data_IF_627275534352
#
_entry.id   IF_627275534352
#
_cell.length_a   1.000
_cell.length_b   1.000
_cell.length_c   1.000
_cell.angle_alpha   90.00
_cell.angle_beta   90.00
_cell.angle_gamma   90.00
#
_symmetry.space_group_name_H-M   'P 1'
#
loop_
_entity.id
_entity.type
_entity.pdbx_description
1 polymer ?
#
# COMPACT_ATOMS: atom_id res chain seq x y z
N UNK A 1 19.09 10.58 -12.26
CA UNK A 1 18.48 9.50 -11.67
C UNK A 1 18.71 8.13 -12.67
N UNK A 2 18.58 7.13 -11.67
CA UNK A 2 18.11 5.95 -12.43
C UNK A 2 16.76 5.57 -12.17
N UNK A 3 15.69 4.88 -12.95
CA UNK A 3 14.56 4.23 -13.13
C UNK A 3 13.70 3.99 -12.12
N UNK A 4 14.80 3.22 -10.82
CA UNK A 4 14.44 3.01 -9.74
C UNK A 4 14.81 3.80 -8.62
N UNK A 5 15.21 4.84 -8.68
CA UNK A 5 15.70 6.25 -7.72
C UNK A 5 14.62 6.90 -7.90
N UNK A 6 14.01 6.88 -9.51
CA UNK A 6 12.81 7.76 -9.64
C UNK A 6 11.48 7.29 -9.51
N UNK A 7 11.28 6.03 -9.08
CA UNK A 7 9.99 5.77 -8.36
C UNK A 7 10.14 5.78 -7.24
N UNK A 8 10.97 5.45 -6.55
CA UNK A 8 11.40 6.06 -4.82
C UNK A 8 11.02 7.91 -4.71
N UNK A 9 11.73 8.36 -5.62
CA UNK A 9 11.75 9.46 -5.51
C UNK A 9 9.44 9.75 -5.52
N UNK A 10 9.10 9.77 -6.90
CA UNK A 10 7.61 9.24 -6.44
C UNK A 10 6.71 8.46 -5.38
N UNK A 11 7.28 8.02 -4.52
CA UNK A 11 6.58 7.31 -3.08
C UNK A 11 6.99 8.27 -2.39
N UNK A 12 8.08 9.11 -2.52
CA UNK A 12 8.35 10.03 -1.46
C UNK A 12 7.61 10.96 -1.32
N UNK A 13 7.39 11.70 -2.73
CA UNK A 13 6.59 12.96 -3.05
C UNK A 13 5.14 12.56 -2.95
N UNK A 14 4.79 11.18 -3.20
CA UNK A 14 3.27 10.86 -2.73
C UNK A 14 3.21 11.28 -1.22
N UNK A 15 4.07 10.78 -0.54
CA UNK A 15 3.88 10.85 1.04
C UNK A 15 3.44 12.14 1.43
N UNK A 16 4.60 13.00 0.70
CA UNK A 16 4.42 14.23 1.60
C UNK A 16 3.29 14.99 1.07
N UNK A 17 2.44 14.95 -0.32
CA UNK A 17 1.67 15.20 -0.20
C UNK A 17 0.47 14.58 0.38
N UNK A 18 0.76 13.68 0.53
CA UNK A 18 -0.40 13.46 2.06
C UNK A 18 -0.35 13.44 3.16
N UNK A 19 0.58 13.89 3.84
CA UNK A 19 1.39 14.86 5.04
C UNK A 19 0.97 15.68 4.96
N UNK A 20 0.51 16.55 3.42
CA UNK A 20 0.50 18.00 3.77
C UNK A 20 -1.08 18.36 3.36
N UNK A 21 -1.87 16.89 2.65
CA UNK A 21 -3.22 17.43 2.59
C UNK A 21 -3.89 17.13 4.19
N UNK A 22 -3.09 15.91 4.85
CA UNK A 22 -3.67 15.70 6.37
C UNK A 22 -3.74 17.10 6.87
N UNK A 23 -2.56 17.46 6.94
CA UNK A 23 -2.71 18.96 7.53
C UNK A 23 -3.36 19.59 7.01
N UNK A 24 -3.57 20.03 6.10
CA UNK A 24 -4.89 20.95 6.31
C UNK A 24 -5.94 20.54 5.78
N UNK A 25 -6.36 19.08 6.11
CA UNK A 25 -7.89 18.85 6.77
C UNK A 25 -7.99 18.79 7.57
N UNK A 26 -6.95 18.78 8.89
CA UNK A 26 -7.14 19.09 10.02
C UNK A 26 -7.72 20.52 10.61
N UNK A 27 -9.12 20.36 10.92
CA UNK A 27 -9.80 21.76 11.05
C UNK A 27 -9.02 22.93 12.62
N UNK A 28 -8.24 22.02 13.20
CA UNK A 28 -7.55 22.78 14.56
C UNK A 28 -6.54 23.25 13.97
N UNK A 29 -5.89 22.76 12.59
CA UNK A 29 -4.75 23.49 12.41
C UNK A 29 -4.78 24.59 11.35
N UNK A 30 -6.35 24.55 10.60
CA UNK A 30 -6.39 25.93 9.47
C UNK A 30 -7.14 26.72 10.20
N UNK A 31 -8.07 26.43 11.17
CA UNK A 31 -8.66 27.44 12.17
C UNK A 31 -8.36 27.93 13.31
N UNK A 32 -8.97 29.32 13.69
CA UNK A 32 -8.26 30.35 15.01
C UNK A 32 -9.56 30.25 15.88
N UNK A 33 -9.58 29.77 16.64
CA UNK A 33 -10.90 29.83 17.68
C UNK A 33 -10.72 30.73 18.66
N UNK A 34 -11.76 32.12 19.02
CA UNK A 34 -11.36 32.70 19.93
C UNK A 34 -12.80 33.02 20.71
N UNK A 35 -12.87 32.17 21.63
CA UNK A 35 -13.60 32.58 22.55
C UNK A 35 -13.80 33.96 23.24
N UNK A 36 -15.20 34.64 23.35
CA UNK A 36 -15.35 36.01 23.97
C UNK A 36 -16.14 35.92 24.71
N UNK A 37 -15.51 36.43 25.58
CA UNK A 37 -15.91 36.60 27.33
C UNK A 37 -16.44 37.98 27.48
N UNK A 38 -18.08 37.84 27.34
CA UNK A 38 -18.74 39.00 27.47
C UNK A 38 -19.43 39.35 28.34
N UNK A 39 -18.58 39.79 29.33
CA UNK A 39 -18.66 40.12 30.91
C UNK A 39 -19.30 41.46 31.30
N UNK A 40 -19.31 42.45 30.23
CA UNK A 40 -19.31 43.71 30.33
C UNK A 40 -21.66 44.14 30.03
N UNK A 41 -21.74 42.18 29.61
CA UNK A 41 -23.66 42.20 29.77
C UNK A 41 -24.28 42.23 30.77
N UNK A 42 -23.00 41.23 31.68
CA UNK A 42 -23.72 41.06 33.46
C UNK A 42 -23.17 41.73 34.29
N UNK A 43 -21.97 42.44 34.17
CA UNK A 43 -21.34 43.87 34.96
C UNK A 43 -20.77 44.55 33.92
N UNK A 44 -21.86 45.84 34.16
CA UNK A 44 -20.93 46.92 32.91
C UNK A 44 -19.76 47.79 33.35
N UNK A 45 -18.94 47.59 34.75
CA UNK A 45 -18.00 48.03 35.20
C UNK A 45 -17.13 47.48 34.41
N UNK A 46 -17.54 45.72 33.94
CA UNK A 46 -16.46 44.85 33.53
C UNK A 46 -16.05 44.92 31.99
N UNK A 47 -14.77 45.18 31.48
CA UNK A 47 -14.43 44.72 29.96
C UNK A 47 -14.68 43.40 29.57
N UNK A 48 -15.27 42.68 28.14
CA UNK A 48 -14.94 42.24 27.56
C UNK A 48 -13.74 41.39 27.82
N UNK A 49 -13.72 39.90 27.79
CA UNK A 49 -12.44 39.65 27.27
C UNK A 49 -12.19 38.45 25.63
N UNK A 50 -11.24 38.85 24.87
CA UNK A 50 -11.52 37.60 23.94
C UNK A 50 -9.62 36.45 24.34
N UNK A 51 -10.53 35.21 24.69
CA UNK A 51 -9.37 33.86 24.93
C UNK A 51 -9.21 33.29 23.70
N UNK A 52 -8.06 32.88 23.54
CA UNK A 52 -7.71 32.27 22.21
C UNK A 52 -7.51 30.61 22.48
N UNK A 53 -8.39 29.89 21.81
CA UNK A 53 -8.45 28.35 22.36
C UNK A 53 -8.31 27.36 21.18
N UNK A 54 -7.57 28.40 19.85
CA UNK A 54 -6.66 27.40 18.94
C UNK A 54 -6.18 26.28 19.65
N UNK A 55 -6.31 25.27 19.02
CA UNK A 55 -5.88 23.47 19.01
C UNK A 55 -4.54 23.12 18.18
N UNK A 56 -3.85 24.44 17.75
CA UNK A 56 -3.31 23.84 16.89
C UNK A 56 -2.31 22.79 16.94
N UNK A 57 -1.72 21.87 16.00
CA UNK A 57 -0.84 20.89 15.97
C UNK A 57 0.59 21.10 16.29
N UNK A 58 1.60 21.01 17.49
CA UNK A 58 2.94 21.41 18.05
C UNK A 58 3.80 22.02 17.10
N UNK A 59 3.61 21.58 15.39
CA UNK A 59 4.58 22.31 14.64
C UNK A 59 3.99 23.44 14.14
N UNK A 60 2.21 24.05 14.50
CA UNK A 60 2.20 25.21 13.75
C UNK A 60 2.50 25.80 12.97
N UNK A 61 2.00 25.07 11.39
CA UNK A 61 2.81 25.76 9.83
C UNK A 61 1.72 26.40 10.02
N UNK A 62 1.93 27.59 9.19
CA UNK A 62 1.22 28.83 8.74
C UNK A 62 0.30 28.27 7.30
N UNK A 63 -1.03 28.06 7.63
CA UNK A 63 -1.62 27.05 6.60
C UNK A 63 -1.62 27.27 4.80
N UNK A 64 -0.72 28.96 4.50
CA UNK A 64 -0.96 28.86 3.73
C UNK A 64 0.40 28.33 2.63
N UNK A 65 1.56 28.76 3.92
CA UNK A 65 2.84 27.94 3.33
C UNK A 65 2.81 26.48 2.96
N UNK A 66 1.61 25.88 3.85
CA UNK A 66 1.34 24.37 3.46
C UNK A 66 0.94 24.14 2.07
N UNK A 67 0.01 24.87 2.00
CA UNK A 67 -0.67 25.08 0.72
C UNK A 67 0.43 25.09 -0.57
N UNK A 68 1.15 26.35 -0.37
CA UNK A 68 2.50 26.82 -1.26
C UNK A 68 3.22 25.00 -1.54
N UNK A 69 3.42 24.74 -0.20
CA UNK A 69 4.65 23.57 -0.46
C UNK A 69 4.07 22.40 -1.27
N UNK A 70 2.44 21.89 -1.16
CA UNK A 70 1.91 21.22 -1.43
C UNK A 70 1.61 21.15 -3.00
N UNK A 71 1.41 22.33 -3.40
CA UNK A 71 1.48 22.52 -4.67
C UNK A 71 2.98 22.61 -5.53
N UNK A 72 3.78 23.05 -5.22
CA UNK A 72 4.83 22.59 -5.36
C UNK A 72 5.83 21.35 -5.10
N UNK A 73 5.03 20.21 -4.54
CA UNK A 73 5.20 18.56 -4.34
C UNK A 73 4.41 18.44 -5.71
N UNK A 74 3.82 18.71 -6.10
CA UNK A 74 2.35 18.39 -6.67
C UNK A 74 3.25 18.49 -8.28
N UNK A 75 3.37 19.62 -8.58
CA UNK A 75 4.31 19.95 -9.47
C UNK A 75 5.37 19.06 -10.42
N UNK A 76 6.40 19.21 -9.11
CA UNK A 76 8.01 18.24 -9.03
C UNK A 76 7.22 17.22 -9.43
N UNK A 77 6.11 16.13 -8.87
CA UNK A 77 5.50 14.94 -8.94
C UNK A 77 4.93 14.80 -10.57
N UNK A 78 4.68 15.79 -11.01
CA UNK A 78 4.24 15.50 -12.61
C UNK A 78 5.42 16.22 -13.62
N UNK A 79 6.53 16.60 -12.89
CA UNK A 79 7.93 16.33 -13.67
C UNK A 79 8.34 15.26 -14.16
N UNK A 80 8.46 14.64 -12.69
CA UNK A 80 9.22 13.49 -12.32
C UNK A 80 8.37 12.66 -13.32
N UNK A 81 6.73 12.80 -13.05
CA UNK A 81 6.40 11.21 -14.34
C UNK A 81 6.07 11.55 -15.50
N UNK A 82 6.60 12.75 -16.23
CA UNK A 82 7.07 13.24 -17.79
C UNK A 82 8.38 12.23 -18.12
N UNK A 83 9.08 12.94 -17.29
CA UNK A 83 10.64 12.41 -17.45
C UNK A 83 11.09 10.65 -17.20
N UNK A 84 9.46 10.15 -16.36
CA UNK A 84 9.94 9.04 -16.24
C UNK A 84 9.02 7.60 -17.84
N UNK A 85 8.04 8.48 -17.79
CA UNK A 85 7.34 8.07 -18.89
C UNK A 85 7.85 8.29 -20.15
N UNK A 86 8.87 9.84 -20.73
CA UNK A 86 9.84 9.46 -21.54
C UNK A 86 10.87 8.50 -21.73
N UNK A 87 11.47 8.22 -20.07
CA UNK A 87 12.98 7.33 -20.22
C UNK A 87 11.92 5.84 -20.17
N UNK A 88 10.47 5.34 -20.19
CA UNK A 88 10.04 3.74 -20.92
C UNK A 88 10.03 4.14 -21.84
N UNK A 89 9.95 4.87 -22.56
CA UNK A 89 9.32 5.07 -24.05
C UNK A 89 10.51 4.59 -24.78
N UNK A 90 11.94 5.04 -24.04
CA UNK A 90 13.14 3.88 -24.86
C UNK A 90 13.26 2.66 -24.63
N UNK A 91 12.49 2.59 -23.98
CA UNK A 91 12.71 0.84 -23.83
C UNK A 91 12.37 -0.27 -24.61
N UNK A 92 13.27 -1.23 -24.98
CA UNK A 92 12.54 -2.19 -26.15
C UNK A 92 11.07 -3.21 -25.03
N UNK A 93 11.43 -3.29 -23.67
CA UNK A 93 10.23 -3.96 -23.04
C UNK A 93 9.38 -2.85 -22.54
N UNK A 94 8.01 -3.11 -23.10
CA UNK A 94 7.09 -2.22 -22.53
C UNK A 94 7.17 -2.59 -20.84
N UNK A 95 7.81 -1.93 -20.06
CA UNK A 95 7.73 -2.18 -18.75
C UNK A 95 6.46 -2.52 -18.00
N UNK A 96 5.24 -1.19 -17.83
CA UNK A 96 4.40 -1.62 -17.02
C UNK A 96 3.27 -2.57 -17.67
N UNK A 97 3.52 -2.91 -18.86
CA UNK A 97 2.77 -4.06 -19.11
C UNK A 97 3.22 -5.50 -18.91
N UNK A 98 4.35 -5.37 -18.41
CA UNK A 98 5.55 -6.73 -18.23
C UNK A 98 5.22 -7.02 -16.74
N UNK A 99 5.33 -5.41 -16.16
CA UNK A 99 5.36 -5.93 -14.50
C UNK A 99 3.57 -5.96 -13.96
N UNK A 100 2.78 -5.54 -14.85
CA UNK A 100 1.38 -5.93 -14.38
C UNK A 100 0.94 -7.61 -14.54
N UNK A 101 1.60 -8.29 -16.53
CA UNK A 101 1.40 -9.33 -16.24
C UNK A 101 2.17 -10.19 -15.28
N UNK A 102 3.65 -9.30 -14.74
CA UNK A 102 3.95 -11.08 -13.94
C UNK A 102 3.95 -10.95 -12.60
N UNK A 103 3.21 -9.60 -12.11
CA UNK A 103 1.95 -9.71 -10.89
C UNK A 103 0.97 -10.98 -11.53
N UNK A 104 0.44 -10.90 -12.52
CA UNK A 104 -0.65 -11.81 -12.80
C UNK A 104 0.08 -13.43 -12.67
N UNK A 105 1.03 -13.28 -13.28
CA UNK A 105 1.93 -14.98 -13.15
C UNK A 105 1.89 -15.52 -11.75
N UNK A 106 2.97 -14.47 -10.97
CA UNK A 106 3.31 -14.79 -9.74
C UNK A 106 1.81 -15.06 -8.96
N UNK A 107 0.51 -14.69 -8.80
CA UNK A 107 -0.64 -14.51 -8.35
C UNK A 107 -0.65 -15.99 -8.61
N UNK A 108 -1.18 -16.86 -10.00
CA UNK A 108 -1.44 -17.59 -10.60
C UNK A 108 -0.07 -18.91 -10.02
N UNK A 109 0.74 -18.67 -10.15
CA UNK A 109 1.74 -19.49 -9.05
C UNK A 109 1.50 -20.09 -8.11
N UNK A 110 0.76 -19.43 -7.20
CA UNK A 110 0.64 -19.29 -5.81
C UNK A 110 -0.37 -20.75 -5.94
N UNK A 111 -1.26 -20.10 -6.86
CA UNK A 111 -3.02 -21.41 -7.43
C UNK A 111 -2.24 -22.57 -7.40
N UNK A 112 -1.15 -22.76 -8.32
CA UNK A 112 -0.77 -23.92 -8.99
C UNK A 112 0.04 -24.73 -8.06
N UNK A 113 0.52 -24.05 -7.01
CA UNK A 113 1.29 -24.66 -5.61
C UNK A 113 0.13 -25.30 -4.88
N UNK A 114 -1.01 -24.68 -4.21
CA UNK A 114 -1.79 -25.06 -4.10
C UNK A 114 -2.41 -26.41 -4.68
N UNK A 115 -2.93 -26.06 -5.73
CA UNK A 115 -3.12 -27.28 -6.61
C UNK A 115 -2.28 -28.32 -6.55
N UNK A 116 -0.97 -28.04 -6.75
CA UNK A 116 0.13 -29.12 -6.71
C UNK A 116 0.50 -29.97 -5.08
N UNK A 117 -0.03 -29.35 -4.27
CA UNK A 117 0.05 -29.96 -2.91
C UNK A 117 -1.01 -30.86 -2.42
N UNK A 118 -2.36 -30.62 -3.19
CA UNK A 118 -4.24 -31.17 -2.45
C UNK A 118 -3.87 -32.79 -2.52
N UNK A 119 -4.45 -33.28 -1.33
CA UNK A 119 -4.68 -34.70 -1.05
C UNK A 119 -5.86 -35.06 -1.67
N UNK A 120 -6.45 -36.61 -2.29
CA UNK A 120 -7.63 -37.19 -2.40
C UNK A 120 -7.47 -37.19 -0.31
N UNK A 121 -8.98 -37.19 0.00
CA UNK A 121 -9.48 -37.33 1.72
C UNK A 121 -10.54 -38.25 1.82
N UNK A 122 -10.38 -39.43 2.65
CA UNK A 122 -11.85 -39.85 3.45
C UNK A 122 -12.32 -39.21 4.58
N UNK A 123 -13.63 -38.97 4.45
CA UNK A 123 -13.95 -38.99 5.91
C UNK A 123 -15.27 -39.80 6.24
N UNK A 124 -15.49 -40.42 7.30
CA UNK A 124 -16.79 -41.06 7.75
C UNK A 124 -17.66 -40.18 8.55
N UNK A 125 -18.87 -40.04 8.08
CA UNK A 125 -20.09 -39.39 8.95
C UNK A 125 -21.08 -40.68 9.44
N UNK A 126 -20.32 -40.87 11.07
CA UNK A 126 -21.51 -42.03 11.46
C UNK A 126 -22.83 -41.77 11.70
N UNK A 127 -23.24 -42.83 11.63
CA UNK A 127 -24.47 -42.63 11.98
C UNK A 127 -25.41 -41.46 10.76
N UNK A 128 -25.17 -41.05 9.80
CA UNK A 128 -25.66 -39.76 9.25
C UNK A 128 -26.53 -39.73 8.39
N UNK A 129 -26.41 -41.54 7.65
CA UNK A 129 -27.68 -41.73 6.82
C UNK A 129 -29.05 -42.18 7.80
N UNK A 130 -30.30 -42.17 6.99
CA UNK A 130 -30.99 -43.33 7.60
C UNK A 130 -31.73 -43.73 6.35
N UNK A 131 -32.23 -45.11 6.92
CA UNK A 131 -32.88 -45.79 5.60
C UNK A 131 -33.82 -46.48 6.66
N UNK A 132 -34.98 -47.49 5.78
CA UNK A 132 -35.77 -47.83 6.35
C UNK A 132 -36.23 -49.52 6.30
N UNK A 133 -36.12 -50.53 6.67
CA UNK A 133 -36.88 -51.71 6.29
C UNK A 133 -37.94 -52.04 6.93
N UNK A 134 -38.62 -53.38 6.39
CA UNK A 134 -39.71 -54.32 6.66
C UNK A 134 -39.26 -55.06 7.44
N UNK A 135 -40.13 -54.83 8.72
CA UNK A 135 -39.77 -56.36 10.07
C UNK A 135 -41.11 -57.46 8.96
N UNK A 136 -40.94 -58.44 9.92
CA UNK A 136 -41.60 -59.79 9.74
C UNK A 136 -42.91 -59.75 10.04
N UNK A 137 -43.44 -58.21 10.08
CA UNK A 137 -44.94 -58.40 10.43
C UNK A 137 -45.01 -57.62 9.82
N UNK A 138 -44.49 -56.83 8.79
CA UNK A 138 -44.89 -56.00 7.60
C UNK A 138 -44.71 -54.48 7.73
N UNK A 139 -43.82 -54.11 9.42
CA UNK A 139 -44.10 -52.77 9.87
C UNK A 139 -42.93 -52.07 9.12
N UNK A 140 -42.57 -50.42 8.90
CA UNK A 140 -41.34 -50.04 8.93
C UNK A 140 -40.50 -49.65 9.93
N UNK A 141 -39.65 -49.80 9.77
CA UNK A 141 -38.77 -49.56 10.75
C UNK A 141 -37.40 -49.42 10.58
N UNK A 142 -36.70 -47.94 11.07
CA UNK A 142 -35.40 -47.30 10.78
C UNK A 142 -34.67 -47.78 11.05
N UNK A 143 -33.54 -47.41 10.33
CA UNK A 143 -32.22 -47.81 10.92
C UNK A 143 -31.01 -46.81 10.06
N UNK A 144 -30.16 -46.67 11.08
CA UNK A 144 -28.88 -45.61 11.16
C UNK A 144 -27.71 -46.08 10.40
N UNK A 145 -26.74 -45.52 9.86
CA UNK A 145 -25.72 -46.12 9.07
C UNK A 145 -24.76 -45.26 8.70
N UNK A 146 -23.61 -45.32 8.90
CA UNK A 146 -22.29 -44.82 8.36
C UNK A 146 -22.39 -44.14 6.77
N UNK A 147 -22.00 -43.26 6.65
CA UNK A 147 -21.45 -42.76 5.52
C UNK A 147 -20.37 -42.18 5.10
N UNK A 148 -19.27 -42.80 4.31
CA UNK A 148 -18.12 -42.41 3.61
C UNK A 148 -18.43 -41.30 2.78
N UNK A 149 -17.32 -39.93 2.98
CA UNK A 149 -17.62 -38.98 2.18
C UNK A 149 -15.99 -39.46 1.55
N UNK A 150 -15.74 -39.63 0.30
CA UNK A 150 -14.36 -39.69 -0.30
C UNK A 150 -14.19 -38.39 -1.57
N UNK A 151 -13.26 -37.96 -1.42
CA UNK A 151 -13.56 -36.28 -2.30
C UNK A 151 -11.92 -36.81 -3.08
N UNK A 152 -11.86 -37.06 -3.80
CA UNK A 152 -10.52 -37.23 -5.09
C UNK A 152 -10.27 -35.86 -6.03
N UNK A 153 -8.65 -36.12 -6.10
CA UNK A 153 -9.07 -35.00 -7.20
C UNK A 153 -8.81 -34.93 -8.94
N UNK A 154 -9.43 -33.82 -9.61
CA UNK A 154 -10.28 -34.41 -10.43
C UNK A 154 -9.69 -33.77 -11.71
N UNK A 155 -7.93 -33.26 -11.52
CA UNK A 155 -7.27 -32.95 -12.27
C UNK A 155 -5.73 -34.08 -12.75
N UNK A 156 -5.33 -33.20 -13.85
CA UNK A 156 -3.89 -34.26 -13.65
C UNK A 156 -2.46 -33.24 -12.68
N UNK A 157 -2.73 -33.81 -11.88
CA UNK A 157 -1.15 -33.34 -10.69
C UNK A 157 0.00 -32.69 -11.65
N UNK A 158 0.46 -33.98 -12.71
CA UNK A 158 1.36 -33.90 -13.29
C UNK A 158 1.43 -33.03 -14.62
N UNK A 159 0.72 -32.50 -15.27
CA UNK A 159 0.21 -31.14 -15.87
C UNK A 159 0.58 -30.33 -15.05
N UNK A 160 -0.38 -29.86 -13.99
CA UNK A 160 0.05 -28.54 -13.06
C UNK A 160 1.32 -28.65 -12.45
N UNK A 161 2.10 -29.23 -12.45
CA UNK A 161 3.23 -29.31 -12.19
C UNK A 161 4.38 -29.13 -13.40
N UNK A 162 4.36 -29.93 -14.28
CA UNK A 162 4.72 -29.15 -15.79
C UNK A 162 4.67 -27.20 -15.75
N UNK A 163 3.23 -27.44 -15.90
CA UNK A 163 3.11 -25.51 -15.87
C UNK A 163 3.18 -24.88 -15.21
N UNK A 164 3.57 -25.10 -13.81
CA UNK A 164 4.10 -24.39 -12.73
C UNK A 164 5.87 -24.10 -13.00
N UNK A 165 6.36 -24.91 -13.13
CA UNK A 165 7.82 -25.17 -13.90
C UNK A 165 7.87 -24.23 -15.01
N UNK A 166 7.02 -24.15 -15.78
CA UNK A 166 7.20 -23.49 -16.87
C UNK A 166 6.97 -21.84 -16.73
N UNK A 167 5.55 -21.31 -16.10
CA UNK A 167 5.58 -20.69 -15.75
C UNK A 167 5.93 -19.73 -14.55
N UNK A 168 7.23 -20.28 -14.40
CA UNK A 168 7.67 -19.79 -12.91
C UNK A 168 9.23 -19.00 -13.27
N UNK A 169 9.54 -20.23 -14.52
CA UNK A 169 10.84 -19.56 -15.27
C UNK A 169 10.63 -18.38 -16.07
N UNK A 170 9.50 -18.08 -16.79
CA UNK A 170 8.82 -17.17 -17.51
C UNK A 170 8.87 -16.43 -16.19
N UNK A 171 8.12 -15.85 -15.07
CA UNK A 171 7.92 -15.31 -14.49
C UNK A 171 9.68 -14.54 -13.89
N UNK A 172 10.29 -15.68 -13.45
CA UNK A 172 11.92 -15.84 -12.93
C UNK A 172 12.71 -14.61 -14.20
N UNK A 173 12.65 -14.94 -15.59
CA UNK A 173 13.24 -14.33 -16.78
C UNK A 173 12.69 -12.68 -16.79
N UNK A 174 11.35 -12.51 -16.70
CA UNK A 174 10.49 -11.48 -16.64
C UNK A 174 10.81 -9.88 -15.89
N UNK A 175 11.15 -10.96 -13.84
CA UNK A 175 11.46 -10.26 -13.18
C UNK A 175 13.12 -9.97 -13.20
N UNK A 176 13.55 -10.50 -13.71
CA UNK A 176 15.31 -9.79 -14.39
C UNK A 176 15.28 -9.10 -15.01
N UNK A 177 14.41 -8.97 -15.97
CA UNK A 177 14.32 -8.31 -17.04
C UNK A 177 13.72 -6.70 -16.43
N UNK A 178 13.28 -6.82 -15.45
CA UNK A 178 12.23 -5.64 -14.84
C UNK A 178 13.36 -4.48 -14.20
N UNK A 179 14.19 -6.02 -12.83
CA UNK A 179 14.85 -5.38 -12.52
C UNK A 179 16.32 -4.72 -12.75
N UNK A 180 16.56 -5.38 -14.11
CA UNK A 180 17.98 -4.92 -15.07
C UNK A 180 17.48 -3.34 -15.27
N UNK A 181 15.82 -3.13 -16.02
CA UNK A 181 15.98 -2.26 -16.69
C UNK A 181 15.50 -0.67 -15.02
N UNK A 182 15.33 -1.27 -14.05
CA UNK A 182 15.48 -0.14 -12.73
C UNK A 182 16.34 0.08 -12.55
N UNK A 183 17.68 -0.18 -12.50
CA UNK A 183 19.04 -0.18 -12.23
C UNK A 183 20.02 0.84 -13.51
N UNK A 184 19.53 0.24 -14.72
CA UNK A 184 20.41 0.45 -16.05
C UNK A 184 19.53 1.66 -16.76
N UNK A 185 17.80 1.90 -16.64
CA UNK A 185 17.57 3.16 -17.69
C UNK A 185 17.41 4.46 -16.80
N UNK A 186 18.43 5.06 -17.16
CA UNK A 186 18.95 6.57 -16.80
C UNK A 186 17.18 7.06 -17.81
N UNK A 187 17.04 8.13 -15.92
CA UNK A 187 15.72 9.27 -16.31
C UNK A 187 16.37 10.54 -16.24
N UNK A 188 16.00 11.37 -17.01
CA UNK A 188 17.17 12.53 -17.39
C UNK A 188 16.27 13.48 -16.53
N UNK A 189 16.31 13.47 -14.94
CA UNK A 189 15.40 14.46 -14.27
C UNK A 189 16.58 14.86 -13.09
N UNK A 190 16.58 15.71 -12.86
CA UNK A 190 16.96 16.79 -11.57
C UNK A 190 15.93 17.48 -10.69
N UNK A 191 16.45 17.04 -9.15
CA UNK A 191 15.25 17.41 -8.56
C UNK A 191 15.41 19.10 -8.41
N UNK A 192 14.13 19.88 -8.21
CA UNK A 192 14.20 21.26 -7.98
C UNK A 192 13.74 21.34 -6.46
N UNK A 193 13.38 20.69 -5.95
CA UNK A 193 12.72 20.32 -4.67
C UNK A 193 14.34 19.79 -3.56
N UNK A 194 14.53 20.34 -2.46
CA UNK A 194 15.98 20.20 -1.72
C UNK A 194 15.22 18.31 -1.08
N UNK A 195 15.03 17.55 -2.13
CA UNK A 195 14.61 15.76 -1.45
C UNK A 195 15.65 15.19 -1.32
N UNK A 196 15.67 14.82 -0.45
CA UNK A 196 17.49 13.65 -0.27
C UNK A 196 16.33 12.33 -0.17
N UNK A 197 17.06 11.10 -1.04
CA UNK A 197 16.78 9.93 -0.69
C UNK A 197 17.53 9.30 0.19
N UNK A 198 16.34 8.38 1.26
CA UNK A 198 17.13 7.88 2.25
C UNK A 198 18.55 6.74 1.38
N UNK A 199 19.78 7.35 1.80
CA UNK A 199 20.91 6.13 1.18
C UNK A 199 20.28 4.99 1.37
N UNK A 200 20.54 3.79 0.35
CA UNK A 200 20.30 2.85 -0.10
C UNK A 200 21.76 1.63 0.59
N UNK A 201 22.10 1.91 1.73
CA UNK A 201 22.54 1.18 2.71
C UNK A 201 22.30 0.57 3.72
N UNK A 202 21.78 -0.99 3.82
CA UNK A 202 21.38 -2.00 4.79
C UNK A 202 19.88 -1.31 5.06
N UNK A 203 19.00 -2.77 4.54
CA UNK A 203 17.66 -3.45 5.17
C UNK A 203 18.33 -3.78 6.69
N UNK A 204 18.52 -2.97 7.54
CA UNK A 204 18.61 -3.79 8.88
C UNK A 204 17.12 -3.52 9.46
N UNK A 205 16.64 -4.19 10.40
CA UNK A 205 15.64 -4.43 11.15
C UNK A 205 15.13 -3.19 12.06
N UNK A 206 16.40 -2.73 12.08
CA UNK A 206 16.56 -1.47 12.81
C UNK A 206 15.78 -0.05 12.47
N UNK A 207 16.23 0.36 11.20
CA UNK A 207 15.28 0.99 10.23
C UNK A 207 13.84 0.77 10.46
N UNK A 208 13.45 -0.23 10.50
CA UNK A 208 11.68 -0.66 11.26
C UNK A 208 11.47 -0.23 12.11
N UNK A 209 12.51 -0.01 13.15
CA UNK A 209 12.44 0.35 13.96
C UNK A 209 12.60 1.39 14.65
N UNK A 210 13.17 2.56 14.11
CA UNK A 210 13.71 3.78 14.33
C UNK A 210 12.76 4.44 13.44
N UNK A 211 11.85 3.57 12.05
CA UNK A 211 10.63 4.55 11.20
C UNK A 211 9.52 3.80 12.51
N UNK A 212 9.54 3.21 13.22
CA UNK A 212 8.19 3.46 14.14
C UNK A 212 8.20 3.66 15.76
N UNK A 213 9.40 4.32 16.19
CA UNK A 213 9.87 5.56 17.08
C UNK A 213 9.90 6.31 16.94
N UNK A 214 10.71 7.18 15.98
CA UNK A 214 11.24 8.25 16.09
C UNK A 214 10.41 9.10 15.06
N UNK A 215 9.98 9.13 13.75
CA UNK A 215 9.55 9.28 12.41
C UNK A 215 10.78 9.16 11.73
N UNK A 216 10.85 9.17 10.18
CA UNK A 216 11.25 8.88 9.02
C UNK A 216 12.39 9.33 8.73
N UNK A 217 13.42 8.93 8.56
CA UNK A 217 15.01 9.29 8.41
C UNK A 217 15.12 10.21 7.42
N UNK A 218 14.13 11.02 6.14
CA UNK A 218 14.19 11.06 4.94
C UNK A 218 13.00 12.92 5.12
N UNK A 219 13.63 13.20 4.42
CA UNK A 219 13.02 14.84 3.77
C UNK A 219 11.79 14.87 4.37
N UNK A 220 11.46 15.76 5.25
CA UNK A 220 10.52 15.96 5.98
C UNK A 220 9.24 17.25 5.58
N UNK A 221 7.98 17.26 5.78
CA UNK A 221 7.37 18.71 4.96
C UNK A 221 8.02 19.84 5.60
N UNK A 222 8.72 19.86 6.85
CA UNK A 222 9.17 21.08 7.61
C UNK A 222 10.38 21.79 6.25
N UNK A 223 11.26 20.70 6.05
CA UNK A 223 12.50 20.73 5.74
C UNK A 223 12.12 21.47 3.80
N UNK A 224 10.57 21.45 3.43
CA UNK A 224 10.52 21.51 2.07
C UNK A 224 9.62 22.99 2.16
N UNK A 225 8.85 23.28 3.29
CA UNK A 225 8.35 24.70 3.97
C UNK A 225 9.81 25.58 4.18
N UNK A 226 10.55 24.78 4.91
CA UNK A 226 11.57 26.13 5.48
C UNK A 226 12.57 26.57 4.19
N UNK A 227 12.78 25.77 3.24
CA UNK A 227 13.42 25.86 1.45
C UNK A 227 12.54 26.60 1.09
N UNK A 228 11.12 26.57 0.87
CA UNK A 228 10.32 27.65 0.47
C UNK A 228 10.43 28.89 0.78
N UNK A 229 10.38 28.83 1.87
CA UNK A 229 10.11 30.26 2.60
C UNK A 229 12.13 31.10 2.65
N UNK A 230 12.67 30.21 2.68
CA UNK A 230 13.73 30.98 2.85
C UNK A 230 15.22 31.47 1.15
N UNK A 231 13.56 31.44 0.02
CA UNK A 231 13.87 31.90 -1.49
C UNK A 231 13.07 32.93 -1.42
#
# INVERSE_FOLDING_TARGET
>A
MNLKEAFQMQKILSRLLEEAASYLDDTDNVMTVTEKHLRSKVVPEQADEDVDCSEKFYMAYDPMTVLRAWHALMEEKERLGRAITQAKATMALNFDTAAEENKARRRFLKTLARLSEQRSTSRMKRGAGKGYVFNKDGNQTPYCYDIEVVKTIDYDRNAVRRMQEALSKTAADTSRALDEALLNVQVDYTLQLPITMPTLGEDSAERRLIERIFGYDGTSLTEIIEALEGK
#
